data_IF_863395207252
#
_entry.id   IF_863395207252
#
_cell.length_a   1.000
_cell.length_b   1.000
_cell.length_c   1.000
_cell.angle_alpha   90.00
_cell.angle_beta   90.00
_cell.angle_gamma   90.00
#
_symmetry.space_group_name_H-M   'P 1'
#
loop_
_entity.id
_entity.type
_entity.pdbx_description
1 polymer ?
#
# COMPACT_ATOMS: atom_id res chain seq x y z
N UNK A 1 13.43 -10.52 -5.11
CA UNK A 1 12.67 -10.82 -5.29
C UNK A 1 11.22 -10.93 -4.34
N UNK A 2 10.16 -10.52 -4.81
CA UNK A 2 9.00 -10.18 -4.16
C UNK A 2 7.77 -11.88 -4.03
N UNK A 3 7.25 -11.69 -2.47
CA UNK A 3 6.97 -12.90 -1.47
C UNK A 3 5.40 -12.29 -1.67
N UNK A 4 4.62 -12.97 -1.81
CA UNK A 4 3.37 -12.65 -1.31
C UNK A 4 2.77 -14.15 -0.77
N UNK A 5 2.08 -14.17 0.68
CA UNK A 5 1.17 -15.11 1.35
C UNK A 5 0.39 -14.80 1.12
N UNK A 6 -0.43 -16.07 -0.20
CA UNK A 6 -2.05 -16.16 -0.54
C UNK A 6 -2.75 -16.43 0.99
N UNK A 7 -3.82 -15.43 1.10
CA UNK A 7 -4.43 -15.33 2.29
C UNK A 7 -4.03 -15.73 3.89
N UNK A 8 -2.58 -15.01 4.67
CA UNK A 8 -2.00 -15.29 4.79
C UNK A 8 -2.66 -15.36 6.47
N UNK A 9 -3.92 -14.61 6.65
CA UNK A 9 -4.28 -14.65 8.21
C UNK A 9 -4.81 -16.01 8.18
N UNK A 10 -5.36 -16.88 7.54
CA UNK A 10 -6.43 -17.89 7.21
C UNK A 10 -5.82 -18.86 7.28
N UNK A 11 -4.28 -18.94 7.08
CA UNK A 11 -3.25 -20.46 7.29
C UNK A 11 -1.72 -20.44 8.43
N UNK A 12 -2.79 -18.58 9.09
CA UNK A 12 -1.95 -18.71 11.03
C UNK A 12 -2.40 -20.09 11.52
N UNK A 13 -1.11 -21.51 11.89
CA UNK A 13 -1.82 -21.98 12.35
C UNK A 13 -1.94 -21.87 14.08
N UNK A 14 -2.57 -22.99 15.11
CA UNK A 14 -2.65 -22.51 16.07
C UNK A 14 -1.14 -22.20 16.97
N UNK A 15 0.09 -23.61 15.98
CA UNK A 15 1.54 -23.39 16.79
C UNK A 15 2.05 -22.18 16.75
N UNK A 16 1.28 -21.48 15.40
CA UNK A 16 2.32 -20.17 14.52
C UNK A 16 1.47 -18.90 15.93
N UNK A 17 0.82 -18.80 16.10
CA UNK A 17 -0.10 -18.22 16.59
C UNK A 17 0.46 -18.30 18.29
N UNK A 18 0.81 -19.35 18.81
CA UNK A 18 1.38 -19.63 20.13
C UNK A 18 2.60 -19.56 20.20
N UNK A 19 3.59 -19.52 19.19
CA UNK A 19 4.98 -19.11 19.13
C UNK A 19 5.22 -17.52 19.05
N UNK A 20 4.33 -17.20 18.03
CA UNK A 20 4.00 -15.12 18.22
C UNK A 20 4.08 -15.05 19.29
N UNK A 21 2.89 -15.47 20.25
CA UNK A 21 2.53 -15.26 21.41
C UNK A 21 3.21 -15.08 22.29
N UNK A 22 4.19 -16.03 22.73
CA UNK A 22 5.89 -16.46 23.63
C UNK A 22 6.59 -15.49 22.83
N UNK A 23 6.47 -14.35 22.01
CA UNK A 23 7.78 -13.44 21.65
C UNK A 23 6.91 -12.34 22.56
N UNK A 24 6.21 -12.01 22.17
CA UNK A 24 4.87 -10.85 22.95
C UNK A 24 5.29 -10.95 24.80
N UNK A 25 5.23 -12.38 25.20
CA UNK A 25 5.27 -12.71 26.56
C UNK A 25 6.54 -12.04 27.22
N UNK A 26 8.14 -12.17 26.15
CA UNK A 26 9.14 -11.85 26.60
C UNK A 26 9.43 -10.58 26.91
N UNK A 27 7.98 -9.17 26.23
CA UNK A 27 8.77 -7.95 25.85
C UNK A 27 7.55 -7.56 27.53
N UNK A 28 6.90 -8.09 28.14
CA UNK A 28 6.54 -7.52 29.09
C UNK A 28 6.19 -8.28 30.79
N UNK A 29 6.13 -7.34 30.99
CA UNK A 29 6.25 -8.27 33.06
C UNK A 29 5.08 -8.28 33.16
N UNK A 30 4.09 -8.04 32.55
CA UNK A 30 2.72 -8.29 32.90
C UNK A 30 2.23 -9.60 32.27
N UNK A 31 3.37 -10.86 32.55
CA UNK A 31 3.35 -12.05 31.30
C UNK A 31 1.95 -12.62 31.85
N UNK A 32 1.63 -12.96 32.70
CA UNK A 32 0.18 -13.73 32.96
C UNK A 32 -0.83 -13.19 32.55
N UNK A 33 -1.17 -11.88 32.46
CA UNK A 33 -2.60 -11.29 32.11
C UNK A 33 -2.39 -11.08 30.64
N UNK A 34 -1.33 -11.15 29.94
CA UNK A 34 -0.92 -11.14 28.64
C UNK A 34 -1.44 -12.54 27.78
N UNK A 35 -0.83 -13.39 28.35
CA UNK A 35 -0.87 -15.05 27.81
C UNK A 35 -2.23 -15.16 28.38
N UNK A 36 -3.36 -14.88 28.87
CA UNK A 36 -4.66 -15.10 29.08
C UNK A 36 -5.35 -14.13 28.30
N UNK A 37 -5.22 -12.70 27.91
CA UNK A 37 -5.96 -12.48 26.68
C UNK A 37 -5.44 -12.65 25.57
N UNK A 38 -4.19 -13.46 25.14
CA UNK A 38 -3.81 -14.11 23.61
C UNK A 38 -4.51 -15.10 23.62
N UNK A 39 -4.84 -16.11 24.23
CA UNK A 39 -5.31 -17.16 24.76
C UNK A 39 -6.88 -17.29 23.95
N UNK A 40 -7.56 -16.03 23.92
CA UNK A 40 -8.96 -15.77 22.78
C UNK A 40 -8.56 -15.97 21.71
N UNK A 41 -7.27 -15.30 21.62
CA UNK A 41 -6.73 -15.39 19.34
C UNK A 41 -7.03 -16.88 18.78
N UNK A 42 -6.50 -17.88 20.09
CA UNK A 42 -6.50 -19.16 19.36
C UNK A 42 -7.67 -19.79 18.72
N UNK A 43 -8.58 -19.56 19.41
CA UNK A 43 -9.83 -20.38 19.00
C UNK A 43 -11.02 -19.28 19.22
N UNK A 44 -11.77 -19.02 18.30
CA UNK A 44 -13.21 -18.21 17.60
C UNK A 44 -13.98 -18.73 17.33
N UNK A 45 -15.62 -18.12 17.68
CA UNK A 45 -16.65 -18.27 17.80
C UNK A 45 -16.99 -17.25 17.04
N UNK A 46 -17.27 -16.87 15.55
CA UNK A 46 -17.84 -16.04 15.03
C UNK A 46 -19.03 -15.79 14.44
N UNK A 47 -19.55 -14.63 14.18
CA UNK A 47 -21.14 -14.43 13.61
C UNK A 47 -20.48 -13.30 12.34
N UNK A 48 -21.30 -13.64 11.19
CA UNK A 48 -21.04 -12.76 10.21
C UNK A 48 -22.61 -11.96 10.24
N UNK A 49 -22.78 -10.88 9.78
CA UNK A 49 -23.79 -10.60 9.48
C UNK A 49 -24.18 -10.32 7.91
N UNK A 50 -24.94 -10.98 6.96
CA UNK A 50 -25.23 -10.60 6.01
C UNK A 50 -26.82 -10.47 5.26
N UNK A 51 -26.73 -9.76 4.51
CA UNK A 51 -28.08 -9.38 3.65
C UNK A 51 -29.37 -9.61 3.97
N UNK A 52 -29.30 -11.56 3.93
CA UNK A 52 -30.27 -12.59 4.20
C UNK A 52 -30.39 -13.45 5.33
N UNK A 53 -29.42 -12.44 6.29
CA UNK A 53 -29.19 -13.51 7.86
C UNK A 53 -28.06 -13.71 8.53
N UNK A 54 -27.57 -14.43 9.03
CA UNK A 54 -26.34 -14.45 9.88
C UNK A 54 -25.88 -16.20 9.33
N UNK A 55 -24.15 -15.75 9.44
CA UNK A 55 -23.55 -17.11 9.52
C UNK A 55 -22.41 -16.92 10.56
N UNK A 56 -22.62 -18.16 11.36
CA UNK A 56 -21.78 -18.33 12.62
C UNK A 56 -20.70 -19.47 11.95
N UNK A 57 -19.23 -18.99 12.78
CA UNK A 57 -18.40 -19.96 12.30
C UNK A 57 -17.84 -20.16 13.40
N UNK A 58 -16.68 -21.19 13.29
CA UNK A 58 -15.46 -22.08 14.51
C UNK A 58 -14.35 -21.57 13.85
N UNK A 59 -13.39 -21.20 14.44
CA UNK A 59 -12.28 -21.21 14.06
C UNK A 59 -10.85 -21.25 15.05
N UNK A 60 -10.18 -22.67 14.35
CA UNK A 60 -8.98 -22.95 15.45
C UNK A 60 -7.43 -23.05 14.54
N UNK A 61 -6.93 -21.75 15.49
CA UNK A 61 -6.18 -20.91 14.77
C UNK A 61 -6.84 -19.67 13.76
N UNK A 62 -6.12 -19.81 12.49
CA UNK A 62 -6.49 -17.93 11.91
C UNK A 62 -6.49 -17.05 12.56
N UNK A 63 -5.60 -15.92 11.94
CA UNK A 63 -5.52 -14.74 12.16
C UNK A 63 -6.60 -13.79 12.26
N UNK A 64 -7.49 -13.28 13.22
CA UNK A 64 -8.54 -11.84 12.55
C UNK A 64 -7.54 -10.70 12.37
N UNK A 65 -8.51 -9.89 11.08
CA UNK A 65 -7.59 -8.69 10.59
C UNK A 65 -7.74 -7.89 11.74
N UNK A 66 -8.54 -7.76 12.60
CA UNK A 66 -8.73 -6.81 13.69
C UNK A 66 -8.54 -6.99 15.29
N UNK A 67 -7.47 -8.21 14.72
CA UNK A 67 -6.65 -8.07 16.51
C UNK A 67 -5.77 -7.10 16.30
N UNK A 68 -5.34 -6.67 17.59
CA UNK A 68 -4.47 -5.31 18.01
C UNK A 68 -2.85 -5.64 17.70
N UNK A 69 -2.39 -7.33 17.80
CA UNK A 69 -1.21 -7.97 16.90
C UNK A 69 -1.20 -7.91 15.68
N UNK A 70 -2.46 -7.80 14.71
CA UNK A 70 -2.55 -8.64 13.52
C UNK A 70 -1.00 -8.35 12.85
N UNK A 71 -1.27 -6.87 12.83
CA UNK A 71 0.44 -6.18 11.71
C UNK A 71 1.69 -6.89 11.94
N UNK A 72 1.67 -6.51 13.30
CA UNK A 72 2.55 -6.62 13.97
C UNK A 72 3.65 -8.18 13.77
N UNK A 73 2.26 -8.88 14.11
CA UNK A 73 2.03 -10.71 14.35
C UNK A 73 2.33 -11.04 13.25
N UNK A 74 1.64 -10.40 12.23
CA UNK A 74 2.15 -11.00 10.65
C UNK A 74 3.37 -10.87 10.71
N UNK A 75 3.74 -9.51 10.19
CA UNK A 75 5.63 -9.29 10.42
C UNK A 75 6.47 -10.20 11.07
N UNK A 76 6.15 -10.87 12.05
CA UNK A 76 6.92 -10.59 13.30
C UNK A 76 7.14 -12.96 12.33
N UNK A 77 5.60 -13.24 11.76
CA UNK A 77 5.51 -14.70 11.86
C UNK A 77 6.73 -15.43 10.32
N UNK A 78 6.19 -13.79 9.27
CA UNK A 78 6.84 -14.11 8.28
C UNK A 78 8.36 -14.06 8.30
N UNK A 79 8.96 -13.00 9.39
CA UNK A 79 10.52 -12.63 9.63
C UNK A 79 11.07 -14.36 10.02
N UNK A 80 10.24 -14.47 11.09
CA UNK A 80 10.89 -15.77 11.57
C UNK A 80 10.68 -16.55 10.55
N UNK A 81 9.56 -17.03 9.64
CA UNK A 81 9.79 -18.58 8.69
C UNK A 81 10.64 -18.07 7.49
N UNK A 82 11.46 -16.43 7.11
CA UNK A 82 12.29 -16.18 5.82
C UNK A 82 13.55 -16.45 6.60
N UNK A 83 13.75 -16.35 7.81
CA UNK A 83 14.85 -16.32 8.63
C UNK A 83 15.04 -17.86 8.67
N UNK A 84 14.21 -18.48 9.13
CA UNK A 84 14.52 -20.06 8.85
C UNK A 84 14.71 -20.79 7.82
N UNK A 85 13.70 -20.74 6.64
CA UNK A 85 13.94 -21.04 4.88
C UNK A 85 15.89 -20.69 4.85
N UNK A 86 16.22 -19.59 4.87
CA UNK A 86 17.40 -18.69 4.68
C UNK A 86 18.74 -19.45 5.49
N UNK A 87 18.30 -19.91 6.60
CA UNK A 87 19.14 -20.65 7.28
C UNK A 87 19.54 -22.08 6.71
N UNK A 88 18.23 -22.80 6.51
CA UNK A 88 18.30 -24.24 6.23
C UNK A 88 18.91 -24.41 5.18
N UNK A 89 18.68 -23.31 3.92
CA UNK A 89 20.13 -23.45 3.29
C UNK A 89 21.10 -22.88 3.14
N UNK A 90 21.80 -22.53 4.02
CA UNK A 90 22.90 -22.12 4.31
C UNK A 90 23.24 -20.68 4.06
N UNK A 91 22.54 -19.81 3.63
CA UNK A 91 22.22 -18.35 3.22
C UNK A 91 22.44 -17.50 4.48
N UNK A 92 23.52 -16.75 4.42
CA UNK A 92 24.14 -15.97 5.78
C UNK A 92 24.06 -14.72 5.42
N UNK A 93 23.74 -14.34 4.16
CA UNK A 93 23.90 -13.06 3.74
C UNK A 93 22.66 -12.62 3.42
N UNK A 94 21.69 -12.24 3.34
CA UNK A 94 20.70 -11.68 3.18
C UNK A 94 19.60 -10.44 3.96
N UNK A 95 18.87 -9.72 2.99
CA UNK A 95 17.69 -8.77 3.40
C UNK A 95 16.53 -8.80 3.46
N UNK A 96 15.61 -8.60 4.21
CA UNK A 96 14.18 -8.63 4.29
C UNK A 96 13.38 -7.06 4.78
N UNK A 97 12.02 -6.94 3.59
CA UNK A 97 11.79 -5.71 3.66
C UNK A 97 10.19 -6.56 4.03
N UNK A 98 9.73 -6.80 4.90
CA UNK A 98 8.37 -7.19 5.45
C UNK A 98 7.27 -6.14 6.30
N UNK A 99 6.47 -6.19 5.74
CA UNK A 99 4.94 -5.83 5.88
C UNK A 99 3.94 -6.73 6.13
N UNK A 100 3.64 -7.78 6.92
CA UNK A 100 2.73 -8.45 7.06
C UNK A 100 3.41 -10.22 5.88
N UNK A 101 2.36 -10.19 4.97
CA UNK A 101 2.06 -11.12 3.50
C UNK A 101 3.48 -10.96 2.62
N UNK A 102 3.25 -9.24 2.51
CA UNK A 102 3.69 -8.67 1.72
C UNK A 102 5.64 -8.56 2.15
N UNK A 103 6.31 -9.15 1.25
CA UNK A 103 7.36 -8.98 1.22
C UNK A 103 8.81 -8.64 0.34
N UNK A 104 9.85 -8.47 0.64
CA UNK A 104 10.90 -8.37 -0.45
C UNK A 104 11.85 -9.30 0.25
N UNK A 105 12.36 -10.53 -0.77
CA UNK A 105 13.99 -11.26 0.12
C UNK A 105 15.10 -10.81 -0.83
N UNK A 106 15.99 -9.97 -0.31
CA UNK A 106 17.26 -9.95 -1.21
C UNK A 106 18.05 -10.89 -0.98
N UNK A 107 19.16 -11.55 -1.74
CA UNK A 107 20.27 -12.24 -2.11
C UNK A 107 20.46 -11.85 -3.21
N UNK A 108 21.95 -12.86 -2.54
CA UNK A 108 23.19 -12.53 -3.77
C UNK A 108 22.69 -13.48 -5.04
N UNK A 109 23.17 -13.06 -6.44
CA UNK A 109 22.39 -13.16 -7.71
C UNK A 109 22.55 -15.01 -7.84
N UNK A 110 23.95 -15.19 -7.05
CA UNK A 110 24.43 -16.84 -7.48
C UNK A 110 23.37 -17.38 -6.77
N UNK A 111 22.78 -16.99 -5.81
CA UNK A 111 22.04 -18.02 -5.14
C UNK A 111 20.26 -17.80 -5.32
N UNK A 112 20.11 -16.98 -6.35
CA UNK A 112 18.61 -17.43 -6.59
C UNK A 112 17.71 -18.60 -7.04
N UNK A 113 18.85 -19.32 -7.81
CA UNK A 113 18.06 -20.67 -8.01
C UNK A 113 17.79 -21.68 -7.16
N UNK A 114 18.66 -21.57 -6.28
CA UNK A 114 18.41 -21.85 -4.94
C UNK A 114 17.23 -21.47 -3.98
N UNK A 115 16.84 -20.19 -3.61
CA UNK A 115 15.86 -20.06 -3.50
C UNK A 115 14.66 -20.41 -4.11
N UNK A 116 14.78 -19.94 -5.27
CA UNK A 116 13.63 -20.62 -6.28
C UNK A 116 12.83 -21.88 -6.26
N UNK A 117 14.05 -22.57 -6.31
CA UNK A 117 13.65 -24.00 -6.20
C UNK A 117 13.41 -24.48 -4.99
N UNK A 118 13.77 -24.12 -3.78
CA UNK A 118 12.78 -24.84 -2.38
C UNK A 118 11.88 -24.08 -1.46
N UNK A 119 11.76 -22.43 -2.31
CA UNK A 119 10.84 -21.55 -1.73
C UNK A 119 9.24 -22.35 -1.77
N UNK A 120 8.31 -23.21 -2.49
CA UNK A 120 7.12 -23.35 -2.67
C UNK A 120 7.21 -24.71 -2.13
N UNK A 121 8.05 -25.34 -1.81
CA UNK A 121 8.66 -26.75 -0.82
C UNK A 121 8.30 -26.51 0.77
N UNK A 122 9.37 -25.05 1.05
CA UNK A 122 9.58 -24.69 2.17
C UNK A 122 7.92 -24.12 3.23
N UNK A 123 7.71 -23.26 2.32
CA UNK A 123 6.12 -22.78 2.53
C UNK A 123 4.88 -23.24 2.84
N UNK A 124 4.78 -24.35 1.87
CA UNK A 124 3.97 -25.35 2.18
C UNK A 124 3.95 -26.19 2.79
N UNK A 125 5.22 -26.47 3.33
CA UNK A 125 5.03 -27.11 4.83
C UNK A 125 4.75 -26.23 5.94
N UNK A 126 5.21 -24.74 5.83
CA UNK A 126 4.47 -24.37 7.18
C UNK A 126 2.99 -24.12 6.96
N UNK A 127 2.42 -24.07 6.17
CA UNK A 127 0.77 -24.17 5.82
C UNK A 127 0.73 -22.92 4.85
N UNK A 128 1.88 -22.74 4.38
CA UNK A 128 1.35 -21.30 3.01
C UNK A 128 1.60 -21.22 2.06
N UNK A 129 1.01 -20.74 0.90
CA UNK A 129 0.96 -21.00 -0.59
C UNK A 129 1.67 -19.55 -0.92
N UNK A 130 2.97 -19.47 -1.48
CA UNK A 130 3.73 -18.45 -1.27
C UNK A 130 3.07 -18.03 -3.56
N UNK A 131 3.07 -16.82 -3.73
CA UNK A 131 3.08 -16.02 -4.68
C UNK A 131 4.49 -15.56 -4.65
N UNK A 132 5.23 -15.69 -5.87
CA UNK A 132 7.05 -14.98 -6.20
C UNK A 132 6.79 -14.36 -7.27
N UNK A 133 7.06 -13.25 -7.03
CA UNK A 133 7.30 -12.03 -7.80
C UNK A 133 8.50 -12.33 -8.99
N UNK A 134 8.11 -12.32 -10.12
CA UNK A 134 9.55 -12.47 -11.00
C UNK A 134 10.65 -11.43 -10.28
N UNK A 135 11.81 -12.07 -10.34
CA UNK A 135 13.32 -11.91 -9.81
C UNK A 135 13.46 -10.10 -10.38
N UNK A 136 14.08 -9.49 -10.09
CA UNK A 136 14.59 -7.90 -10.65
C UNK A 136 16.09 -7.85 -10.06
N UNK A 137 17.01 -7.21 -10.85
CA UNK A 137 17.81 -6.31 -10.92
C UNK A 137 17.72 -5.00 -10.49
N UNK A 138 16.87 -4.59 -10.69
CA UNK A 138 17.16 -2.95 -10.72
C UNK A 138 16.32 -2.53 -9.39
N UNK A 139 16.85 -1.37 -8.96
CA UNK A 139 15.89 -1.06 -7.28
C UNK A 139 14.65 -0.33 -7.90
N UNK A 140 14.34 0.24 -8.77
CA UNK A 140 13.34 0.75 -9.08
C UNK A 140 11.93 0.00 -9.71
N UNK A 141 12.89 -1.63 -9.94
CA UNK A 141 12.00 -2.24 -10.41
C UNK A 141 11.02 -3.54 -9.61
N UNK A 142 11.69 -3.36 -8.20
CA UNK A 142 10.88 -3.93 -7.04
C UNK A 142 9.30 -3.51 -6.56
N UNK A 143 8.90 -4.38 -6.69
CA UNK A 143 7.26 -4.09 -5.95
C UNK A 143 7.46 -4.35 -4.76
N UNK A 144 6.83 -3.73 -4.03
CA UNK A 144 6.66 -3.66 -2.22
C UNK A 144 4.84 -2.81 -1.82
N UNK A 145 4.11 -3.77 -1.22
CA UNK A 145 3.35 -2.55 -0.73
C UNK A 145 2.26 -2.03 -1.94
N UNK A 146 2.34 -2.74 -3.24
CA UNK A 146 1.93 -1.90 -4.25
C UNK A 146 2.25 -0.61 -5.01
N UNK A 147 4.00 -0.69 -4.62
CA UNK A 147 4.42 0.33 -4.68
C UNK A 147 5.78 0.55 -5.46
N UNK A 148 6.89 1.00 -5.99
CA UNK A 148 7.81 0.88 -6.83
C UNK A 148 8.40 2.46 -6.40
N UNK A 149 10.10 1.76 -5.79
CA UNK A 149 10.82 2.97 -5.22
C UNK A 149 11.03 3.61 -6.96
N UNK A 150 11.07 5.27 -6.77
CA UNK A 150 11.28 6.33 -7.60
C UNK A 150 12.17 7.55 -7.10
N UNK A 151 13.55 8.16 -7.56
CA UNK A 151 14.09 8.92 -7.15
C UNK A 151 13.64 10.10 -7.32
N UNK A 152 13.11 11.12 -6.21
CA UNK A 152 12.59 12.27 -6.14
C UNK A 152 13.73 13.12 -6.27
N UNK A 153 14.72 13.48 -6.44
CA UNK A 153 15.57 14.53 -6.48
C UNK A 153 16.36 14.58 -5.65
N UNK A 154 16.16 13.70 -4.25
CA UNK A 154 16.69 13.82 -2.61
C UNK A 154 17.33 12.68 -2.49
N UNK A 155 15.94 11.82 -2.69
CA UNK A 155 16.05 10.18 -2.76
C UNK A 155 14.95 9.17 -2.78
N UNK A 156 14.92 8.05 -2.23
CA UNK A 156 14.05 7.67 -2.73
C UNK A 156 12.18 7.40 -2.05
N UNK A 157 11.22 7.63 -2.91
CA UNK A 157 10.31 7.37 -2.36
C UNK A 157 9.55 6.06 -3.53
N UNK A 158 8.52 5.58 -2.46
CA UNK A 158 7.56 4.36 -2.70
C UNK A 158 6.44 4.79 -3.25
N UNK A 159 6.35 5.06 -4.56
CA UNK A 159 5.26 5.17 -5.29
C UNK A 159 4.19 4.08 -5.93
N UNK A 160 3.13 4.35 -6.28
CA UNK A 160 2.11 3.52 -6.85
C UNK A 160 2.04 4.06 -8.07
N UNK A 161 1.87 2.53 -8.78
CA UNK A 161 1.92 2.59 -10.68
C UNK A 161 0.63 3.75 -11.38
N UNK A 162 0.97 4.24 -12.09
CA UNK A 162 0.46 5.38 -12.43
C UNK A 162 -1.19 5.12 -13.00
N UNK A 163 -0.63 3.93 -14.01
CA UNK A 163 -1.61 3.04 -14.53
C UNK A 163 -2.72 3.02 -13.61
N UNK A 164 -2.76 2.36 -12.57
CA UNK A 164 -3.85 1.72 -11.65
C UNK A 164 -3.97 2.71 -10.84
N UNK A 165 -3.42 3.35 -9.98
CA UNK A 165 -3.62 4.21 -8.86
C UNK A 165 -4.45 5.59 -9.29
N UNK A 166 -3.94 6.34 -10.50
CA UNK A 166 -4.50 7.66 -11.03
C UNK A 166 -5.95 7.56 -11.26
N UNK A 167 -6.27 6.53 -11.71
CA UNK A 167 -7.99 6.02 -12.04
C UNK A 167 -8.69 6.03 -10.41
N UNK A 168 -7.85 5.39 -9.82
CA UNK A 168 -8.29 5.21 -8.32
C UNK A 168 -8.52 5.99 -7.80
N UNK A 169 -7.59 6.93 -7.03
CA UNK A 169 -7.66 8.66 -6.74
C UNK A 169 -8.79 9.32 -7.20
N UNK A 170 -9.04 9.01 -8.56
CA UNK A 170 -10.09 10.14 -8.87
C UNK A 170 -11.85 9.70 -8.36
N UNK A 171 -11.88 8.27 -8.29
CA UNK A 171 -12.80 7.75 -7.68
C UNK A 171 -13.11 8.38 -6.08
N UNK A 172 -14.30 9.12 -5.43
CA UNK A 172 -14.44 9.53 -4.49
C UNK A 172 -15.95 7.95 -4.10
N UNK A 173 -15.56 7.57 -3.01
CA UNK A 173 -16.27 6.98 -2.60
C UNK A 173 -17.59 7.06 -1.46
N UNK A 174 -17.40 8.49 -1.12
CA UNK A 174 -18.29 8.74 -0.45
C UNK A 174 -19.70 9.25 -1.20
N UNK A 175 -20.63 9.57 -0.51
CA UNK A 175 -21.56 10.29 -1.51
C UNK A 175 -21.17 11.75 -1.10
N UNK A 176 -20.73 12.36 -1.98
CA UNK A 176 -20.50 13.89 -2.46
C UNK A 176 -21.74 14.61 -3.03
N UNK A 177 -22.58 14.09 -2.61
CA UNK A 177 -23.44 14.64 -3.22
C UNK A 177 -23.57 16.16 -3.42
N UNK A 178 -24.21 17.17 -4.33
CA UNK A 178 -24.21 18.03 -4.26
C UNK A 178 -23.81 19.46 -3.30
N UNK A 179 -22.70 18.84 -2.10
CA UNK A 179 -22.39 19.80 -1.24
C UNK A 179 -21.41 20.07 -1.57
N UNK A 180 -21.50 21.11 -2.14
CA UNK A 180 -19.65 21.86 -2.38
C UNK A 180 -18.44 21.82 -1.30
N UNK A 181 -19.09 21.75 0.14
CA UNK A 181 -18.03 22.04 1.28
C UNK A 181 -17.42 20.51 1.09
N UNK A 182 -18.13 19.58 1.13
CA UNK A 182 -17.88 18.13 1.05
C UNK A 182 -16.60 18.13 -0.04
N UNK A 183 -16.95 18.28 -1.30
CA UNK A 183 -15.99 17.94 -2.54
C UNK A 183 -14.87 18.81 -2.39
N UNK A 184 -14.70 20.41 -1.54
CA UNK A 184 -13.70 21.11 -1.54
C UNK A 184 -12.99 20.41 -0.39
N UNK A 185 -12.86 20.19 0.76
CA UNK A 185 -12.81 18.88 1.77
C UNK A 185 -11.97 17.84 1.00
N UNK A 186 -12.45 16.83 0.39
CA UNK A 186 -11.98 15.99 -0.97
C UNK A 186 -10.93 16.71 -1.66
N UNK A 187 -11.33 17.44 -2.10
CA UNK A 187 -10.09 17.86 -3.09
C UNK A 187 -8.98 18.30 -2.19
N UNK A 188 -9.01 19.29 -1.46
CA UNK A 188 -8.05 19.67 -0.55
C UNK A 188 -7.03 18.47 0.76
N UNK A 189 -8.09 17.29 0.38
CA UNK A 189 -7.65 16.20 0.95
C UNK A 189 -6.34 15.68 0.00
N UNK A 190 -7.23 15.55 -0.99
CA UNK A 190 -6.52 14.93 -2.64
C UNK A 190 -4.84 15.87 -2.92
N UNK A 191 -5.04 16.90 -3.09
CA UNK A 191 -4.42 17.75 -3.35
C UNK A 191 -3.03 18.03 -2.47
N UNK A 192 -3.18 17.96 -0.79
CA UNK A 192 -2.20 17.97 -0.18
C UNK A 192 -1.46 17.16 -0.08
N UNK A 193 -2.11 15.85 0.66
CA UNK A 193 -1.83 14.71 0.63
C UNK A 193 -0.79 13.90 -0.44
N UNK A 194 -1.52 14.00 -1.60
CA UNK A 194 -0.61 13.59 -2.78
C UNK A 194 0.56 14.31 -3.28
N UNK A 195 0.45 15.71 -3.04
CA UNK A 195 1.57 16.79 -3.42
C UNK A 195 2.48 16.19 -1.97
N UNK A 196 2.19 16.32 -0.97
CA UNK A 196 3.31 15.59 0.08
C UNK A 196 3.83 14.26 -0.11
N UNK A 197 3.37 13.35 -0.57
CA UNK A 197 4.31 11.98 -1.14
C UNK A 197 4.65 11.55 -2.22
N UNK A 198 4.25 12.85 -3.22
CA UNK A 198 4.80 12.92 -4.65
C UNK A 198 5.60 13.77 -5.24
N UNK A 199 5.57 15.31 -4.19
CA UNK A 199 7.02 16.09 -4.57
C UNK A 199 8.38 15.36 -4.84
N UNK A 200 8.37 16.09 -6.46
CA UNK A 200 9.90 15.65 -7.34
C UNK A 200 9.70 14.11 -8.05
N UNK A 201 8.89 13.76 -7.86
CA UNK A 201 7.93 12.81 -8.70
C UNK A 201 7.63 13.07 -9.98
N UNK A 202 7.61 12.24 -11.23
CA UNK A 202 7.52 12.31 -12.12
C UNK A 202 5.66 12.30 -12.59
N UNK A 203 5.33 13.09 -13.13
CA UNK A 203 3.65 12.86 -13.61
C UNK A 203 2.64 12.97 -12.09
N UNK A 204 3.19 12.12 -11.40
CA UNK A 204 2.11 12.49 -10.32
C UNK A 204 2.39 13.77 -9.22
N UNK A 205 3.06 14.53 -9.24
CA UNK A 205 3.38 15.86 -8.60
C UNK A 205 2.32 16.59 -9.29
N UNK A 206 2.31 16.12 -11.15
CA UNK A 206 1.46 17.50 -11.57
C UNK A 206 0.03 17.26 -11.51
N UNK A 207 -0.46 15.88 -11.45
CA UNK A 207 -1.44 15.05 -11.52
C UNK A 207 -1.98 15.72 -10.28
N UNK A 208 -1.45 15.86 -8.91
CA UNK A 208 -2.20 16.06 -7.75
C UNK A 208 -2.20 17.90 -7.83
N UNK A 209 -1.53 18.53 -8.66
CA UNK A 209 -1.68 20.24 -9.10
C UNK A 209 -3.22 20.23 -9.82
N UNK A 210 -3.92 19.43 -9.98
CA UNK A 210 -5.20 19.22 -10.65
C UNK A 210 -5.76 19.70 -9.99
N UNK A 211 -6.32 18.88 -8.76
CA UNK A 211 -7.15 19.59 -7.76
C UNK A 211 -7.13 20.53 -6.80
N UNK A 212 -7.93 21.12 -6.81
CA UNK A 212 -8.05 22.68 -6.47
C UNK A 212 -7.72 23.04 -5.26
N UNK A 213 -7.12 24.00 -4.59
CA UNK A 213 -6.47 24.41 -3.11
C UNK A 213 -7.68 25.11 -2.67
N UNK A 214 -8.68 24.78 -1.94
CA UNK A 214 -9.81 25.71 -1.38
C UNK A 214 -8.82 26.44 -0.15
N UNK A 215 -8.61 27.68 0.55
CA UNK A 215 -7.83 28.03 1.70
C UNK A 215 -9.32 27.96 2.69
N UNK A 216 -10.20 27.20 2.28
CA UNK A 216 -10.89 26.48 3.72
C UNK A 216 -9.73 26.29 5.16
N UNK A 217 -10.04 26.87 5.84
CA UNK A 217 -9.32 26.35 7.40
C UNK A 217 -10.41 25.09 7.78
N UNK A 218 -9.53 23.97 7.90
CA UNK A 218 -10.22 22.75 7.99
C UNK A 218 -10.16 23.28 9.52
N UNK A 219 -11.28 23.75 10.53
CA UNK A 219 -11.69 24.03 11.27
C UNK A 219 -13.08 23.37 11.69
N UNK A 220 -12.89 22.17 12.44
CA UNK A 220 -13.98 21.41 13.12
C UNK A 220 -14.97 20.85 12.15
N UNK A 221 -14.88 19.84 11.81
CA UNK A 221 -15.25 19.34 10.38
C UNK A 221 -16.19 17.92 10.83
N UNK A 222 -17.45 17.96 10.49
CA UNK A 222 -18.72 17.75 10.55
C UNK A 222 -18.27 16.30 10.38
N UNK A 223 -18.82 15.40 11.18
CA UNK A 223 -18.71 13.87 11.62
C UNK A 223 -18.40 12.96 10.71
N UNK A 224 -19.02 13.54 9.04
CA UNK A 224 -19.21 12.17 8.04
C UNK A 224 -17.83 12.33 7.21
N UNK A 225 -16.85 13.89 8.04
CA UNK A 225 -15.80 13.75 7.05
C UNK A 225 -14.85 13.41 7.87
N UNK A 226 -14.21 12.68 9.00
CA UNK A 226 -13.90 12.10 9.96
C UNK A 226 -12.54 10.94 9.25
N UNK A 227 -13.79 10.38 8.56
CA UNK A 227 -12.92 9.37 7.58
C UNK A 227 -11.90 9.73 6.60
N UNK A 228 -11.82 11.25 6.10
CA UNK A 228 -10.40 11.65 5.48
C UNK A 228 -9.61 12.19 6.48
N UNK A 229 -10.00 13.18 7.31
CA UNK A 229 -8.68 13.15 8.00
C UNK A 229 -8.02 11.95 8.99
N UNK A 230 -8.97 11.18 9.10
CA UNK A 230 -8.18 9.63 9.63
C UNK A 230 -7.62 8.92 8.40
N UNK A 231 -8.01 9.30 7.26
CA UNK A 231 -7.23 8.54 6.20
C UNK A 231 -5.33 8.62 6.38
N UNK A 232 -4.79 7.70 5.92
CA UNK A 232 -3.34 7.57 5.79
C UNK A 232 -2.75 9.26 5.05
N UNK A 233 -3.47 9.48 4.18
CA UNK A 233 -3.08 10.78 3.59
C UNK A 233 -3.28 11.97 4.05
N UNK A 234 -3.85 12.25 4.61
CA UNK A 234 -4.19 13.06 5.50
C UNK A 234 -3.08 13.51 6.73
N UNK A 235 -2.45 12.17 7.77
CA UNK A 235 -2.21 12.17 8.60
C UNK A 235 -0.45 12.47 8.38
N UNK A 236 -0.12 12.25 6.62
CA UNK A 236 1.09 12.10 6.66
C UNK A 236 1.42 13.95 6.15
N UNK A 237 0.42 14.74 5.67
CA UNK A 237 0.75 16.08 5.41
C UNK A 237 1.00 16.79 5.94
N UNK A 238 1.00 16.91 7.68
CA UNK A 238 2.11 17.47 8.36
C UNK A 238 3.69 17.14 8.58
N UNK A 239 4.06 15.81 8.19
CA UNK A 239 5.02 15.22 8.58
C UNK A 239 6.31 15.51 7.00
N UNK A 240 5.60 15.94 6.06
CA UNK A 240 6.13 16.14 4.78
C UNK A 240 6.26 17.48 4.75
N UNK A 241 7.63 18.38 4.44
CA UNK A 241 7.92 19.30 3.24
C UNK A 241 6.81 19.93 2.04
N UNK A 242 5.96 20.75 1.89
CA UNK A 242 4.82 20.69 1.14
C UNK A 242 5.69 21.51 0.03
N UNK A 243 6.02 21.13 -0.90
CA UNK A 243 6.77 21.92 -2.19
C UNK A 243 6.42 20.98 -3.30
N UNK A 244 6.59 22.05 -4.62
CA UNK A 244 6.65 21.39 -5.91
C UNK A 244 8.28 21.58 -5.87
N UNK A 245 8.94 20.69 -6.03
CA UNK A 245 10.14 20.91 -6.19
C UNK A 245 10.46 20.34 -7.65
N UNK A 246 11.43 20.83 -8.55
CA UNK A 246 12.38 20.71 -10.17
C UNK A 246 12.28 19.03 -9.96
N UNK A 247 11.93 18.63 -11.02
CA UNK A 247 12.05 17.01 -11.76
C UNK A 247 12.94 16.78 -12.37
N UNK A 248 14.18 16.72 -12.24
CA UNK A 248 15.69 16.43 -12.45
C UNK A 248 15.67 15.16 -13.54
N UNK A 249 16.62 15.26 -14.34
CA UNK A 249 16.39 14.11 -15.14
C UNK A 249 16.78 12.55 -14.70
N UNK A 250 17.23 12.76 -13.84
CA UNK A 250 17.50 11.22 -12.55
C UNK A 250 16.07 10.40 -12.23
N UNK A 251 15.41 11.92 -11.82
CA UNK A 251 14.18 11.39 -11.36
C UNK A 251 13.37 10.69 -12.29
N UNK A 252 13.72 11.23 -13.53
CA UNK A 252 12.91 10.61 -15.06
C UNK A 252 12.90 9.57 -15.19
N UNK A 253 14.44 9.37 -15.53
CA UNK A 253 15.18 7.96 -15.86
C UNK A 253 14.51 6.73 -14.63
N UNK A 254 14.34 7.83 -13.03
CA UNK A 254 14.22 6.94 -12.45
C UNK A 254 12.45 6.38 -12.36
N UNK A 255 11.91 7.16 -12.91
CA UNK A 255 10.46 7.09 -12.96
C UNK A 255 10.29 6.00 -14.55
N UNK A 256 11.21 6.25 -15.55
CA UNK A 256 10.97 5.28 -16.80
C UNK A 256 11.48 3.88 -16.16
N UNK A 257 12.33 3.68 -15.08
CA UNK A 257 13.16 2.07 -14.64
C UNK A 257 11.89 1.61 -14.13
N UNK A 258 11.22 2.57 -13.40
CA UNK A 258 9.96 1.41 -12.37
C UNK A 258 8.65 1.75 -13.19
N UNK A 259 8.55 2.25 -13.74
CA UNK A 259 7.10 2.17 -14.39
C UNK A 259 7.14 1.79 -15.99
N UNK A 260 8.25 1.70 -17.19
CA UNK A 260 8.54 1.90 -18.38
C UNK A 260 8.04 3.02 -18.75
N UNK A 261 7.75 3.81 -18.41
CA UNK A 261 7.34 5.35 -19.32
C UNK A 261 7.88 6.24 -19.37
N UNK A 262 8.48 6.37 -20.90
CA UNK A 262 9.56 6.90 -21.40
C UNK A 262 9.33 8.74 -21.01
N UNK A 263 10.54 9.30 -20.82
CA UNK A 263 11.16 10.63 -20.50
C UNK A 263 9.66 11.86 -21.00
N UNK A 264 9.76 11.66 -22.55
CA UNK A 264 8.98 12.49 -23.40
C UNK A 264 7.42 12.06 -22.96
N UNK A 265 6.79 10.78 -22.97
CA UNK A 265 5.40 10.71 -22.33
C UNK A 265 5.01 11.21 -21.00
N UNK A 266 6.12 11.48 -19.93
CA UNK A 266 5.78 12.09 -18.70
C UNK A 266 5.66 13.67 -19.18
N UNK A 267 6.84 14.18 -19.81
CA UNK A 267 6.24 15.37 -20.36
C UNK A 267 5.39 16.11 -20.76
N UNK A 268 4.58 15.03 -22.00
CA UNK A 268 3.30 15.17 -22.45
C UNK A 268 2.04 14.51 -21.29
N UNK A 269 2.27 14.36 -20.25
CA UNK A 269 1.23 13.91 -19.29
C UNK A 269 0.95 15.33 -18.26
N UNK A 270 2.44 15.55 -17.87
CA UNK A 270 2.64 16.80 -16.55
C UNK A 270 2.13 18.01 -17.83
N UNK A 271 2.24 18.13 -19.41
CA UNK A 271 2.03 18.91 -19.83
C UNK A 271 0.09 19.34 -19.79
N UNK A 272 0.13 17.73 -20.01
CA UNK A 272 -2.00 17.21 -20.15
C UNK A 272 -2.49 18.14 -18.74
N UNK A 273 -1.66 17.36 -17.45
CA UNK A 273 -2.72 17.45 -16.31
C UNK A 273 -2.48 19.06 -15.86
N UNK A 274 -1.29 19.88 -15.89
CA UNK A 274 -1.65 21.05 -16.17
C UNK A 274 -2.82 22.13 -16.84
N UNK A 275 -2.92 21.83 -17.61
CA UNK A 275 -4.21 22.15 -18.57
C UNK A 275 -5.15 21.93 -18.01
N UNK A 276 -5.98 21.00 -16.80
CA UNK A 276 -6.81 20.09 -16.11
C UNK A 276 -6.99 20.67 -15.17
N UNK A 277 -8.23 21.56 -14.84
CA UNK A 277 -8.63 22.10 -13.20
C UNK A 277 -9.94 21.42 -13.12
N UNK A 278 -10.06 20.92 -12.14
CA UNK A 278 -11.28 20.35 -11.41
C UNK A 278 -12.38 20.86 -11.30
N UNK A 279 -11.41 22.35 -11.09
CA UNK A 279 -13.05 23.42 -10.49
C UNK A 279 -13.50 23.80 -11.76
N UNK A 280 -12.98 23.43 -13.15
CA UNK A 280 -13.90 24.31 -13.88
C UNK A 280 -15.02 22.81 -14.66
N UNK A 281 -14.51 21.96 -13.76
CA UNK A 281 -15.37 20.74 -14.13
C UNK A 281 -16.92 20.76 -13.44
N UNK A 282 -16.89 21.44 -12.66
CA UNK A 282 -17.85 21.43 -11.63
C UNK A 282 -19.40 22.40 -12.18
N UNK A 283 -18.95 22.81 -13.73
CA UNK A 283 -19.93 24.32 -14.46
C UNK A 283 -20.65 23.21 -15.20
N UNK A 284 -20.30 22.08 -15.64
CA UNK A 284 -20.86 21.47 -16.78
C UNK A 284 -21.22 20.27 -16.49
N UNK A 285 -22.28 20.05 -15.70
CA UNK A 285 -23.01 18.80 -14.96
C UNK A 285 -22.92 17.59 -16.13
N UNK A 286 -22.64 16.55 -15.38
CA UNK A 286 -23.02 14.94 -16.41
C UNK A 286 -21.80 14.41 -17.72
N UNK A 287 -21.57 15.45 -18.52
CA UNK A 287 -20.62 14.62 -19.05
C UNK A 287 -18.79 14.77 -18.95
N UNK A 288 -18.75 15.59 -17.89
CA UNK A 288 -17.28 15.36 -17.41
C UNK A 288 -17.28 14.57 -16.77
N UNK A 289 -17.99 13.43 -16.06
CA UNK A 289 -17.49 12.40 -15.28
C UNK A 289 -17.16 11.49 -16.70
N UNK A 290 -17.54 11.29 -18.36
CA UNK A 290 -17.36 10.38 -18.91
C UNK A 290 -15.80 11.46 -19.12
N UNK A 291 -15.93 12.55 -19.67
CA UNK A 291 -14.37 12.58 -20.53
C UNK A 291 -13.59 12.62 -19.75
N UNK A 292 -13.26 12.41 -18.10
CA UNK A 292 -12.25 11.87 -17.21
C UNK A 292 -12.39 10.54 -17.17
N UNK A 293 -13.05 9.94 -17.24
CA UNK A 293 -12.79 7.79 -17.53
C UNK A 293 -12.49 7.95 -18.70
N UNK A 294 -12.62 8.69 -19.99
CA UNK A 294 -12.24 8.67 -21.20
C UNK A 294 -10.64 9.60 -21.32
N UNK A 295 -10.54 10.06 -20.65
CA UNK A 295 -8.98 10.76 -20.31
C UNK A 295 -8.10 9.62 -19.53
N UNK A 296 -8.62 8.42 -18.36
CA UNK A 296 -7.80 7.78 -17.92
C UNK A 296 -7.91 6.65 -18.66
N UNK A 297 -8.78 6.10 -19.92
CA UNK A 297 -9.05 4.91 -20.59
C UNK A 297 -8.15 5.20 -22.08
N UNK A 298 -8.03 6.75 -22.19
CA UNK A 298 -7.03 6.71 -23.41
C UNK A 298 -5.59 7.57 -22.81
N UNK A 299 -5.09 7.29 -21.75
CA UNK A 299 -3.88 7.57 -21.52
C UNK A 299 -3.19 6.15 -22.18
N UNK A 300 -1.90 6.72 -22.85
CA UNK A 300 -1.26 5.62 -23.57
C UNK A 300 -0.77 4.23 -22.48
N UNK A 301 -1.33 4.47 -21.30
CA UNK A 301 -0.78 3.32 -20.80
C UNK A 301 -2.18 1.96 -20.84
N UNK A 302 -3.40 1.63 -21.75
CA UNK A 302 -4.02 0.81 -21.81
C UNK A 302 -3.65 0.02 -23.08
N UNK A 303 -2.55 -0.72 -22.45
CA UNK A 303 -2.15 -1.84 -23.61
C UNK A 303 -0.63 -2.58 -22.42
#
# INVERSE_FOLDING_TARGET
IGLDASRFDQHCSVEMLMWEQKIWQMMTTSKRQLKRLMKWQLFNDGTAYVQDGKVKYKTNGSRMSGDMNTSSGNCLIMCGMVYVFCKQLGISKFRLANNGDDCILIVESNLLNLVVKNLDTFFTKCGYTMKMDKPVYEFEQISFCQTQPVFDGVGYRMCRDPRVAMAKDLCCLLNISDNWKTKAVWYNAMSHGGSALTCGIPCWQSFYTMFPRCEMKVGKCDTTLNGFENSGFYRMVPRVERGSNDISDRSRYSYWLAFGILPDTQLMLEKRFSQISLSNLEQNNSKNYVEMSVLVENLPFSR
#
